data_IF_613973462078
#
_entry.id   IF_613973462078
#
_cell.length_a   1.000
_cell.length_b   1.000
_cell.length_c   1.000
_cell.angle_alpha   90.00
_cell.angle_beta   90.00
_cell.angle_gamma   90.00
#
_symmetry.space_group_name_H-M   'P 1'
#
loop_
_entity.id
_entity.type
_entity.pdbx_description
1 polymer ?
#
# COMPACT_ATOMS: atom_id res chain seq x y z
N UNK A 1 14.93 0.65 39.51
CA UNK A 1 13.24 0.99 38.64
C UNK A 1 13.41 -0.19 37.26
N UNK A 2 12.68 -1.26 38.04
CA UNK A 2 12.44 -2.82 36.87
C UNK A 2 11.71 -2.31 35.59
N UNK A 3 12.99 -1.77 34.65
CA UNK A 3 11.79 -1.84 33.08
C UNK A 3 11.22 -3.42 33.26
N UNK A 4 9.68 -3.32 33.36
CA UNK A 4 8.84 -4.30 33.20
C UNK A 4 9.32 -4.72 31.77
N UNK A 5 8.73 -6.22 31.75
CA UNK A 5 9.25 -6.72 30.15
C UNK A 5 8.54 -6.11 29.19
N UNK A 6 9.21 -6.07 28.40
CA UNK A 6 8.18 -5.60 26.84
C UNK A 6 7.13 -6.15 26.39
N UNK A 7 5.72 -5.75 26.12
CA UNK A 7 4.92 -6.49 26.46
C UNK A 7 4.51 -6.68 24.33
N UNK A 8 3.62 -8.05 24.66
CA UNK A 8 3.96 -8.48 23.86
C UNK A 8 3.62 -8.04 22.08
N UNK A 9 3.91 -8.07 20.52
CA UNK A 9 3.45 -7.63 19.52
C UNK A 9 2.97 -8.49 18.67
N UNK A 10 2.41 -8.41 17.95
CA UNK A 10 2.16 -8.54 16.30
C UNK A 10 2.98 -8.30 15.22
N UNK A 11 3.10 -9.36 14.15
CA UNK A 11 3.92 -8.53 13.03
C UNK A 11 3.04 -8.17 11.92
N UNK A 12 3.02 -7.45 11.30
CA UNK A 12 2.31 -7.69 9.67
C UNK A 12 3.69 -7.72 8.89
N UNK A 13 3.84 -8.52 7.69
CA UNK A 13 4.79 -8.32 6.44
C UNK A 13 4.69 -8.38 5.56
N UNK A 14 4.58 -7.22 4.49
CA UNK A 14 4.19 -7.18 3.41
C UNK A 14 5.24 -7.03 2.42
N UNK A 15 5.34 -8.50 1.74
CA UNK A 15 6.63 -8.62 0.59
C UNK A 15 6.33 -8.61 -0.63
N UNK A 16 6.46 -7.19 -1.00
CA UNK A 16 5.86 -6.77 -1.94
C UNK A 16 7.28 -7.20 -3.34
N UNK A 17 6.96 -6.62 -4.37
CA UNK A 17 7.79 -7.02 -5.80
C UNK A 17 8.79 -6.08 -6.04
N UNK A 18 9.05 -4.71 -5.41
CA UNK A 18 9.80 -3.58 -5.29
C UNK A 18 10.11 -3.70 -3.71
N UNK A 19 9.53 -3.37 -2.55
CA UNK A 19 9.88 -3.07 -1.37
C UNK A 19 8.90 -4.01 -0.42
N UNK A 20 9.83 -4.87 0.65
CA UNK A 20 9.42 -5.30 1.57
C UNK A 20 8.99 -4.78 2.85
N UNK A 21 7.98 -4.37 3.49
CA UNK A 21 7.38 -4.01 4.90
C UNK A 21 7.06 -4.44 5.72
N UNK A 22 7.37 -4.20 7.23
CA UNK A 22 7.50 -4.98 8.24
C UNK A 22 6.87 -3.75 9.21
N UNK A 23 5.19 -4.09 9.81
CA UNK A 23 5.22 -3.56 10.88
C UNK A 23 4.62 -3.94 11.85
N UNK A 24 4.60 -3.77 13.16
CA UNK A 24 4.50 -3.71 14.55
C UNK A 24 3.37 -3.38 14.90
N UNK A 25 2.15 -4.14 15.71
CA UNK A 25 1.35 -3.39 16.59
C UNK A 25 1.14 -4.43 17.95
N UNK A 26 0.53 -3.64 19.02
CA UNK A 26 0.49 -3.83 20.10
C UNK A 26 -0.51 -5.11 20.37
N UNK A 27 -0.40 -5.59 21.28
CA UNK A 27 -1.88 -6.91 21.57
C UNK A 27 -2.93 -6.01 22.48
N UNK A 28 -2.31 -4.87 23.23
CA UNK A 28 -3.41 -4.52 24.15
C UNK A 28 -4.87 -4.21 23.43
N UNK A 29 -5.94 -4.02 24.15
CA UNK A 29 -6.97 -3.13 24.24
C UNK A 29 -6.79 -2.26 24.77
N UNK A 30 -7.38 -0.88 23.84
CA UNK A 30 -7.06 0.42 24.31
C UNK A 30 -6.00 0.99 24.96
N UNK A 31 -5.64 2.32 23.97
CA UNK A 31 -4.62 3.47 24.41
C UNK A 31 -5.41 3.62 25.98
N UNK A 32 -5.08 4.03 27.09
CA UNK A 32 -5.26 4.90 27.88
C UNK A 32 -5.17 6.32 27.42
N UNK A 33 -6.09 7.04 27.51
CA UNK A 33 -6.08 8.52 27.33
C UNK A 33 -5.21 9.15 26.28
N UNK A 34 -5.69 9.76 25.51
CA UNK A 34 -5.32 11.22 24.70
C UNK A 34 -5.49 11.19 22.84
N UNK A 35 -6.07 9.92 22.25
CA UNK A 35 -6.04 10.22 20.85
C UNK A 35 -7.46 9.21 20.42
N UNK A 36 -8.57 10.53 20.09
CA UNK A 36 -9.74 10.29 19.73
C UNK A 36 -10.09 9.49 18.84
N UNK A 37 -10.53 8.18 18.25
CA UNK A 37 -11.11 7.39 17.30
C UNK A 37 -10.77 6.13 16.87
N UNK A 38 -9.78 5.43 17.66
CA UNK A 38 -9.52 3.81 17.05
C UNK A 38 -9.65 2.73 18.04
N UNK A 39 -10.43 2.29 18.06
CA UNK A 39 -10.69 0.92 18.84
C UNK A 39 -9.79 -0.59 18.37
N UNK A 40 -8.66 0.16 17.82
CA UNK A 40 -7.50 -0.53 16.98
C UNK A 40 -6.66 -0.64 17.39
N UNK A 41 -5.59 -1.64 17.58
CA UNK A 41 -3.99 -1.41 18.22
C UNK A 41 -2.94 0.03 17.67
N UNK A 42 -2.08 0.62 18.51
CA UNK A 42 -0.94 1.48 17.93
C UNK A 42 -0.61 0.82 17.55
N UNK A 43 0.16 1.43 15.89
CA UNK A 43 1.62 0.64 15.34
C UNK A 43 2.81 1.13 16.63
N UNK A 44 3.93 0.02 16.96
CA UNK A 44 4.52 0.44 17.41
C UNK A 44 6.21 0.78 16.97
N UNK A 45 6.11 0.12 15.31
CA UNK A 45 7.14 0.21 14.81
C UNK A 45 6.82 -0.14 13.56
N UNK A 46 8.16 -0.09 12.62
CA UNK A 46 7.87 0.16 11.33
C UNK A 46 9.85 0.08 10.34
N UNK A 47 9.64 -1.08 9.27
CA UNK A 47 10.54 -1.23 8.26
C UNK A 47 10.31 -1.68 7.11
N UNK A 48 11.05 -0.45 6.74
CA UNK A 48 10.87 -0.73 4.74
C UNK A 48 12.36 -1.18 4.05
N UNK A 49 12.49 -2.04 3.20
CA UNK A 49 13.63 -1.90 2.79
C UNK A 49 12.69 -2.58 0.68
N UNK A 50 14.14 -2.25 0.20
CA UNK A 50 13.64 -3.17 -1.13
C UNK A 50 13.85 -4.39 -0.80
N UNK A 51 12.91 -5.11 -1.67
CA UNK A 51 12.72 -6.30 -1.90
C UNK A 51 14.04 -7.13 -2.22
N UNK A 52 14.48 -6.87 -3.86
CA UNK A 52 15.65 -7.57 -4.12
C UNK A 52 14.99 -9.20 -4.69
N UNK A 53 16.12 -10.14 -4.49
CA UNK A 53 16.28 -11.88 -5.48
C UNK A 53 15.97 -12.30 -4.08
N UNK A 54 15.96 -11.82 -2.67
CA UNK A 54 16.09 -12.30 -1.60
C UNK A 54 15.08 -12.48 -0.71
N UNK A 55 13.76 -13.04 -0.96
CA UNK A 55 12.72 -12.69 -0.23
C UNK A 55 13.05 -12.61 1.13
N UNK A 56 13.27 -14.11 1.49
CA UNK A 56 12.72 -13.99 2.99
C UNK A 56 14.03 -13.08 3.78
N UNK A 57 15.32 -13.00 3.24
CA UNK A 57 16.46 -12.02 4.19
C UNK A 57 15.32 -10.49 4.01
N UNK A 58 15.00 -9.94 2.70
CA UNK A 58 14.24 -8.46 2.86
C UNK A 58 13.31 -8.77 4.19
N UNK A 59 12.56 -9.45 4.17
CA UNK A 59 11.48 -9.79 4.91
C UNK A 59 12.12 -9.90 6.47
N UNK A 60 13.18 -10.41 6.64
CA UNK A 60 14.35 -10.68 8.12
C UNK A 60 14.58 -9.22 8.27
N UNK A 61 15.26 -8.42 7.17
CA UNK A 61 15.72 -6.92 7.59
C UNK A 61 14.34 -5.78 7.63
N UNK A 62 13.48 -6.32 7.36
CA UNK A 62 12.36 -5.11 7.28
C UNK A 62 11.76 -5.42 8.90
N UNK A 63 11.91 -6.57 9.37
CA UNK A 63 11.41 -7.06 10.58
C UNK A 63 12.49 -6.39 11.57
N UNK A 64 13.81 -6.48 11.46
CA UNK A 64 14.65 -5.80 12.22
C UNK A 64 14.87 -4.68 12.31
N UNK A 65 14.35 -3.69 11.00
CA UNK A 65 14.06 -2.29 11.23
C UNK A 65 13.04 -2.25 11.96
N UNK A 66 11.64 -2.92 11.97
CA UNK A 66 10.37 -2.50 12.98
C UNK A 66 11.03 -2.51 14.34
N UNK A 67 11.43 -3.78 14.65
CA UNK A 67 11.62 -3.77 15.84
C UNK A 67 12.59 -2.92 16.78
N UNK A 68 13.72 -2.33 15.69
CA UNK A 68 14.63 -0.85 16.17
C UNK A 68 13.88 -0.14 16.77
N UNK A 69 13.06 0.52 15.53
CA UNK A 69 12.31 1.68 15.80
C UNK A 69 11.45 1.18 16.68
N UNK A 70 10.42 -0.16 17.34
CA UNK A 70 9.60 0.14 18.04
C UNK A 70 10.64 -0.38 19.94
N UNK A 71 11.92 0.16 19.51
CA UNK A 71 12.04 -0.70 21.01
C UNK A 71 12.00 -1.86 21.56
N UNK A 72 11.85 -2.96 20.09
CA UNK A 72 11.11 -4.45 20.88
C UNK A 72 12.50 -5.51 20.50
N UNK A 73 12.48 -6.72 21.16
CA UNK A 73 13.11 -7.61 20.98
C UNK A 73 11.66 -8.78 20.29
N UNK A 74 12.95 -9.91 19.35
CA UNK A 74 12.30 -10.44 18.09
C UNK A 74 11.57 -11.77 19.32
N UNK A 75 11.86 -11.95 20.88
CA UNK A 75 11.34 -12.59 21.90
C UNK A 75 9.89 -12.22 22.39
N UNK A 76 10.03 -10.62 21.54
CA UNK A 76 8.16 -10.09 22.39
C UNK A 76 7.36 -10.16 21.27
N UNK A 77 7.67 -10.64 20.04
CA UNK A 77 6.71 -11.50 19.02
C UNK A 77 6.09 -12.75 19.29
N UNK A 78 4.99 -12.51 18.94
CA UNK A 78 3.64 -13.86 19.48
C UNK A 78 2.91 -13.87 18.08
N UNK A 79 3.05 -13.29 17.36
CA UNK A 79 2.14 -13.59 15.92
C UNK A 79 3.16 -13.11 14.92
N UNK A 80 3.22 -13.34 13.29
CA UNK A 80 3.89 -13.31 12.19
C UNK A 80 2.56 -13.50 11.19
N UNK A 81 2.19 -12.48 10.86
CA UNK A 81 0.98 -12.63 9.60
C UNK A 81 2.08 -12.06 8.28
N UNK A 82 1.73 -12.61 7.03
CA UNK A 82 2.37 -12.59 5.94
C UNK A 82 1.57 -12.00 4.96
N UNK A 83 1.73 -10.90 3.54
CA UNK A 83 1.09 -10.46 3.08
C UNK A 83 1.99 -10.07 1.77
N UNK A 84 1.20 -9.34 0.28
CA UNK A 84 2.15 -9.42 -0.91
C UNK A 84 2.53 -10.35 -1.60
N UNK A 85 3.16 -9.92 -2.44
CA UNK A 85 3.83 -11.26 -3.82
C UNK A 85 4.22 -12.29 -2.97
N UNK A 86 5.18 -12.14 -2.50
CA UNK A 86 6.25 -13.06 -1.75
C UNK A 86 5.92 -13.09 -0.14
N UNK A 87 4.46 -13.36 0.27
CA UNK A 87 4.19 -13.79 1.64
C UNK A 87 4.74 -15.31 1.68
N UNK A 88 4.46 -16.51 0.94
CA UNK A 88 4.94 -17.44 1.17
C UNK A 88 6.31 -17.73 1.22
N UNK A 89 7.11 -17.22 0.87
CA UNK A 89 8.61 -17.49 1.08
C UNK A 89 9.47 -17.25 2.28
N UNK A 90 8.35 -16.26 3.38
CA UNK A 90 8.51 -16.17 4.63
C UNK A 90 8.27 -17.32 5.63
N UNK A 91 9.45 -17.67 5.74
CA UNK A 91 8.80 -19.74 6.73
C UNK A 91 8.85 -19.45 8.56
N UNK A 92 9.79 -18.38 8.52
CA UNK A 92 9.23 -17.78 10.00
C UNK A 92 7.95 -16.92 10.52
N UNK A 93 6.61 -17.93 9.54
CA UNK A 93 5.63 -16.62 9.31
C UNK A 93 4.23 -17.96 10.22
N UNK A 94 3.49 -17.45 11.26
CA UNK A 94 2.31 -17.97 11.74
C UNK A 94 0.70 -18.05 10.45
N UNK A 95 0.98 -16.84 10.01
CA UNK A 95 -0.31 -17.14 8.82
C UNK A 95 0.14 -16.21 7.91
N UNK A 96 -0.51 -16.69 6.33
CA UNK A 96 -0.32 -16.29 4.78
C UNK A 96 -2.11 -15.35 5.00
N UNK A 97 -1.78 -14.55 4.01
CA UNK A 97 -2.91 -13.38 4.02
C UNK A 97 -2.49 -12.64 2.33
N UNK A 98 -3.84 -12.71 1.70
CA UNK A 98 -3.65 -11.57 0.14
C UNK A 98 -3.37 -10.49 0.78
N UNK A 99 -2.78 -9.66 -0.25
CA UNK A 99 -2.32 -8.40 -0.27
C UNK A 99 -4.13 -7.78 -0.16
N UNK A 100 -5.04 -8.28 -1.31
CA UNK A 100 -6.22 -7.86 -1.44
C UNK A 100 -7.20 -7.69 0.25
N UNK A 101 -7.19 -9.02 0.80
CA UNK A 101 -7.69 -8.90 2.27
C UNK A 101 -6.93 -8.16 3.11
N UNK A 102 -5.88 -7.96 3.00
CA UNK A 102 -4.92 -6.91 4.08
C UNK A 102 -4.65 -5.57 3.55
N UNK A 103 -4.87 -5.57 2.40
CA UNK A 103 -5.01 -3.66 1.70
C UNK A 103 -6.54 -3.42 2.61
N UNK A 104 -7.86 -4.21 2.01
CA UNK A 104 -9.01 -3.61 2.48
C UNK A 104 -8.95 -3.81 3.71
N UNK A 105 -8.24 -4.59 4.27
CA UNK A 105 -8.36 -4.32 6.43
C UNK A 105 -7.65 -3.13 6.77
N UNK A 106 -6.25 -2.79 6.25
CA UNK A 106 -5.51 -1.61 6.32
C UNK A 106 -6.30 -0.23 5.41
N UNK A 107 -7.00 -0.52 5.05
CA UNK A 107 -7.64 0.85 4.23
C UNK A 107 -8.90 1.34 5.28
N UNK A 108 -9.44 0.30 6.11
CA UNK A 108 -10.65 0.34 7.17
C UNK A 108 -9.93 0.59 8.71
N UNK A 109 -8.60 0.02 8.18
CA UNK A 109 -8.30 1.08 9.93
C UNK A 109 -7.97 2.39 9.67
N UNK A 110 -7.43 2.96 8.38
CA UNK A 110 -7.48 4.38 8.29
C UNK A 110 -8.75 4.84 7.92
N UNK A 111 -9.58 4.70 7.39
CA UNK A 111 -10.85 5.11 6.96
C UNK A 111 -11.91 4.17 6.88
N UNK A 112 -12.83 3.95 8.47
CA UNK A 112 -13.95 3.42 8.30
C UNK A 112 -15.20 3.59 7.71
N UNK A 113 -15.01 4.11 7.09
CA UNK A 113 -16.02 4.32 5.63
C UNK A 113 -15.54 3.77 4.61
N UNK A 114 -13.98 3.54 4.32
CA UNK A 114 -13.90 3.36 2.86
C UNK A 114 -15.00 2.40 2.64
N UNK A 115 -15.21 2.20 1.13
CA UNK A 115 -15.84 0.97 0.35
C UNK A 115 -14.73 1.05 -1.08
N UNK A 116 -13.84 1.60 -1.32
CA UNK A 116 -13.22 1.05 -2.16
C UNK A 116 -11.80 1.53 -2.16
N UNK A 117 -10.61 0.39 -2.56
CA UNK A 117 -9.34 0.25 -1.96
C UNK A 117 -8.95 0.22 -4.05
N UNK A 118 -8.24 1.17 -4.12
CA UNK A 118 -7.29 1.65 -5.15
C UNK A 118 -5.76 1.15 -4.58
N UNK A 119 -5.12 0.13 -5.23
CA UNK A 119 -3.59 0.00 -4.82
C UNK A 119 -2.69 -0.14 -5.70
N UNK A 120 -1.54 0.87 -5.79
CA UNK A 120 -0.75 1.00 -6.97
C UNK A 120 0.30 0.60 -6.31
N UNK A 121 1.10 -0.35 -6.56
CA UNK A 121 2.47 -1.41 -5.87
C UNK A 121 3.27 -0.88 -7.32
N UNK A 122 4.60 -1.55 -7.24
CA UNK A 122 5.97 -1.14 -7.87
C UNK A 122 5.03 -2.01 -9.75
N UNK A 123 4.89 -3.20 -8.97
CA UNK A 123 4.62 -4.03 -10.16
C UNK A 123 3.17 -4.77 -10.72
N UNK A 124 1.96 -3.85 -10.00
CA UNK A 124 0.33 -4.33 -10.16
C UNK A 124 -0.14 -3.25 -9.86
N UNK A 125 -1.56 -3.13 -10.42
CA UNK A 125 -2.69 -2.30 -10.01
C UNK A 125 -3.51 -2.66 -9.34
N UNK A 126 -4.53 -2.91 -8.02
CA UNK A 126 -5.89 -3.68 -7.96
C UNK A 126 -6.94 -2.31 -7.29
N UNK A 127 -7.98 -2.88 -7.75
CA UNK A 127 -9.50 -2.43 -7.48
C UNK A 127 -10.08 -3.30 -6.57
N UNK A 128 -10.35 -2.78 -5.58
CA UNK A 128 -11.03 -3.42 -4.84
C UNK A 128 -12.41 -2.78 -4.53
N UNK A 129 -13.48 -3.22 -4.45
CA UNK A 129 -15.03 -2.92 -3.64
C UNK A 129 -14.67 -3.46 -2.36
N UNK A 130 -15.67 -2.67 -1.43
CA UNK A 130 -15.95 -3.66 0.08
C UNK A 130 -17.06 -3.76 0.04
N UNK A 131 -17.61 -4.12 0.99
CA UNK A 131 -19.05 -4.43 1.30
C UNK A 131 -19.48 -3.16 2.81
N UNK A 132 -20.54 -3.21 3.51
CA UNK A 132 -21.02 -2.53 4.28
C UNK A 132 -19.99 -2.98 5.89
N UNK A 133 -19.25 -4.41 5.91
CA UNK A 133 -18.50 -4.63 6.91
C UNK A 133 -17.44 -4.37 6.45
N UNK A 134 -16.56 -3.86 5.58
CA UNK A 134 -15.56 -3.92 5.14
C UNK A 134 -14.59 -4.98 4.54
N UNK A 135 -15.32 -5.97 4.35
CA UNK A 135 -14.86 -7.14 3.91
C UNK A 135 -15.06 -7.19 1.89
N UNK A 136 -14.16 -7.41 1.72
CA UNK A 136 -14.03 -7.85 0.18
C UNK A 136 -15.09 -8.16 -0.55
N UNK A 137 -16.03 -7.78 -1.71
CA UNK A 137 -17.11 -7.71 -2.42
C UNK A 137 -16.64 -7.88 -3.91
N UNK A 138 -15.88 -7.31 -4.29
CA UNK A 138 -15.20 -7.41 -5.44
C UNK A 138 -13.89 -7.29 -5.76
N UNK A 139 -13.33 -7.85 -6.57
CA UNK A 139 -11.67 -7.22 -6.86
C UNK A 139 -11.04 -7.12 -8.43
N UNK A 140 -10.57 -6.43 -9.09
CA UNK A 140 -9.79 -6.71 -10.35
C UNK A 140 -8.34 -5.99 -9.95
N UNK A 141 -7.28 -6.93 -10.41
CA UNK A 141 -6.24 -6.10 -11.01
C UNK A 141 -5.30 -6.50 -12.52
N UNK A 142 -4.33 -5.77 -12.39
CA UNK A 142 -3.25 -5.67 -13.86
C UNK A 142 -2.41 -6.18 -13.19
N UNK A 143 -1.82 -7.12 -13.39
CA UNK A 143 -0.30 -7.97 -13.23
C UNK A 143 0.20 -7.96 -14.19
N UNK A 144 -0.19 -8.11 -15.40
CA UNK A 144 0.65 -8.49 -16.71
C UNK A 144 1.30 -7.46 -17.54
N UNK A 145 0.88 -5.90 -17.38
CA UNK A 145 1.37 -4.82 -17.52
C UNK A 145 2.02 -3.81 -16.65
N UNK A 146 3.28 -3.51 -16.43
CA UNK A 146 4.04 -2.58 -15.93
C UNK A 146 3.34 -1.05 -16.53
N UNK A 147 2.90 -0.48 -17.19
CA UNK A 147 2.44 0.12 -17.72
C UNK A 147 1.46 1.13 -16.74
N UNK A 148 0.67 0.51 -16.41
CA UNK A 148 -0.29 0.55 -15.31
C UNK A 148 0.25 1.11 -13.71
N UNK A 149 1.50 0.93 -13.78
CA UNK A 149 2.50 0.34 -12.13
C UNK A 149 3.29 1.73 -11.82
N UNK A 150 3.91 1.54 -10.59
CA UNK A 150 4.97 2.30 -10.08
C UNK A 150 5.99 2.07 -10.89
N UNK A 151 6.43 0.89 -11.54
CA UNK A 151 7.56 1.21 -12.60
C UNK A 151 8.06 1.83 -13.52
N UNK A 152 6.27 2.00 -13.80
CA UNK A 152 6.14 3.18 -15.09
C UNK A 152 7.13 4.82 -14.86
N UNK A 153 6.46 4.94 -13.63
CA UNK A 153 7.23 6.35 -12.94
C UNK A 153 8.90 5.99 -12.74
N UNK A 154 9.44 4.84 -11.98
CA UNK A 154 10.67 4.61 -11.94
C UNK A 154 11.43 5.17 -13.36
N UNK A 155 10.69 4.26 -14.46
CA UNK A 155 11.43 4.25 -15.55
C UNK A 155 11.21 5.72 -16.21
N UNK A 156 10.29 6.34 -16.29
CA UNK A 156 10.12 7.48 -16.25
C UNK A 156 10.92 8.99 -15.81
N UNK A 157 10.92 8.81 -14.37
CA UNK A 157 11.89 9.53 -14.03
C UNK A 157 13.47 9.03 -14.28
N UNK A 158 13.74 8.03 -14.45
CA UNK A 158 15.32 7.34 -15.13
C UNK A 158 15.67 7.97 -16.39
N UNK A 159 14.42 8.24 -16.81
CA UNK A 159 14.83 8.73 -18.39
C UNK A 159 14.67 10.54 -18.62
N UNK A 160 14.20 10.80 -17.98
CA UNK A 160 13.87 12.64 -17.40
C UNK A 160 15.18 12.73 -16.15
N UNK A 161 15.88 11.82 -15.73
CA UNK A 161 17.19 12.34 -15.34
C UNK A 161 16.93 13.33 -13.74
N UNK A 162 15.78 12.87 -12.84
CA UNK A 162 15.17 13.14 -11.92
C UNK A 162 14.81 12.10 -10.67
N UNK A 163 14.61 12.21 -9.57
CA UNK A 163 14.23 11.39 -8.67
C UNK A 163 12.51 11.46 -8.58
N UNK A 164 12.06 9.77 -8.64
CA UNK A 164 10.97 9.45 -8.07
C UNK A 164 9.81 10.10 -7.41
N UNK A 165 11.14 10.28 -5.90
CA UNK A 165 10.45 11.71 -5.27
C UNK A 165 9.75 13.20 -5.79
N UNK A 166 10.40 13.61 -6.74
CA UNK A 166 10.30 14.56 -7.84
C UNK A 166 9.09 14.95 -8.04
N UNK A 167 8.55 13.39 -9.05
CA UNK A 167 7.85 13.40 -9.96
C UNK A 167 6.27 14.21 -9.35
N UNK A 168 5.73 14.06 -9.05
CA UNK A 168 4.49 14.40 -8.25
C UNK A 168 4.44 15.44 -7.93
N UNK A 169 5.30 16.51 -7.30
CA UNK A 169 4.86 18.01 -7.05
C UNK A 169 5.98 18.83 -8.34
N UNK A 170 6.48 18.16 -9.48
CA UNK A 170 6.41 18.60 -10.70
C UNK A 170 5.38 18.52 -11.44
N UNK A 171 4.86 17.62 -11.50
CA UNK A 171 3.36 17.44 -12.36
C UNK A 171 2.41 18.20 -12.04
N UNK A 172 2.16 18.93 -10.77
CA UNK A 172 1.30 19.87 -10.02
C UNK A 172 1.37 21.65 -10.91
N UNK A 173 2.90 21.86 -11.53
CA UNK A 173 3.09 22.81 -12.62
C UNK A 173 2.76 22.71 -13.70
N UNK A 174 2.69 21.45 -14.18
CA UNK A 174 1.94 21.48 -16.26
C UNK A 174 0.71 22.77 -16.04
N UNK A 175 1.65 23.24 -17.30
CA UNK A 175 0.46 23.92 -17.96
C UNK A 175 -0.25 23.65 -19.11
N UNK A 176 0.67 22.99 -19.84
CA UNK A 176 0.23 22.33 -21.14
C UNK A 176 0.71 20.38 -21.14
N UNK A 177 -0.26 19.86 -20.50
CA UNK A 177 0.34 18.40 -20.09
C UNK A 177 0.23 17.66 -21.67
N UNK A 178 1.23 16.88 -21.39
CA UNK A 178 1.67 16.00 -23.31
C UNK A 178 0.86 14.54 -22.91
N UNK A 179 0.04 14.14 -23.82
CA UNK A 179 -0.61 13.23 -23.94
C UNK A 179 0.42 11.44 -24.03
N UNK A 180 0.28 10.46 -22.94
CA UNK A 180 1.01 9.60 -23.18
C UNK A 180 -0.04 8.60 -23.59
N UNK A 181 0.00 8.22 -24.54
CA UNK A 181 -0.76 7.06 -25.21
C UNK A 181 -0.85 5.87 -25.12
N UNK A 182 0.57 5.37 -25.57
CA UNK A 182 0.95 4.51 -25.03
C UNK A 182 0.80 2.88 -24.31
N UNK A 183 -0.35 2.20 -24.52
CA UNK A 183 -0.49 0.98 -23.25
C UNK A 183 0.37 0.04 -22.72
N UNK A 184 1.39 0.31 -24.20
CA UNK A 184 2.78 -0.49 -23.24
C UNK A 184 3.71 0.46 -22.59
N UNK A 185 4.53 0.41 -21.15
CA UNK A 185 5.61 1.35 -20.76
C UNK A 185 6.75 1.09 -21.33
N UNK A 186 7.53 0.08 -22.22
CA UNK A 186 8.14 0.38 -23.36
C UNK A 186 8.14 1.06 -24.50
N UNK A 187 6.82 1.17 -25.43
CA UNK A 187 6.39 2.23 -26.36
C UNK A 187 5.89 3.75 -25.27
N UNK A 188 5.42 3.70 -23.83
CA UNK A 188 5.51 5.20 -23.75
C UNK A 188 6.85 5.67 -23.39
N UNK A 189 7.90 4.55 -22.91
CA UNK A 189 9.48 5.27 -22.86
C UNK A 189 9.48 6.15 -24.05
N UNK A 190 9.85 5.40 -25.03
CA UNK A 190 9.52 6.00 -26.22
C UNK A 190 8.99 7.32 -26.44
N UNK A 191 7.95 7.44 -26.18
CA UNK A 191 7.14 8.45 -26.28
C UNK A 191 7.45 9.57 -25.04
N UNK A 192 7.97 9.44 -24.15
CA UNK A 192 8.17 10.37 -23.33
C UNK A 192 9.72 11.21 -23.88
N UNK A 193 10.64 10.26 -24.58
CA UNK A 193 11.69 10.48 -25.26
C UNK A 193 11.25 11.50 -26.28
N UNK A 194 10.36 11.43 -27.29
CA UNK A 194 10.29 12.05 -28.16
C UNK A 194 9.75 13.43 -27.95
N UNK A 195 8.55 13.16 -26.76
CA UNK A 195 8.24 14.95 -25.75
C UNK A 195 9.72 15.41 -25.32
N UNK A 196 10.62 15.07 -24.91
CA UNK A 196 11.68 15.74 -24.43
C UNK A 196 12.69 16.57 -25.79
N UNK A 197 12.80 15.67 -26.56
CA UNK A 197 13.12 15.73 -28.13
C UNK A 197 12.70 17.01 -28.25
N UNK A 198 11.36 16.75 -28.51
CA UNK A 198 10.38 18.18 -29.11
C UNK A 198 9.87 19.71 -28.36
N UNK A 199 11.24 19.55 -26.97
CA UNK A 199 11.11 21.00 -25.91
C UNK A 199 10.23 20.98 -24.92
N UNK A 200 9.46 20.05 -24.89
CA UNK A 200 8.56 20.06 -24.16
C UNK A 200 8.63 19.97 -22.62
N UNK A 201 8.60 20.81 -21.57
CA UNK A 201 8.60 21.29 -20.28
C UNK A 201 8.23 19.62 -19.69
N UNK A 202 9.23 19.60 -18.46
CA UNK A 202 9.21 18.10 -17.71
C UNK A 202 8.23 17.79 -17.13
N UNK A 203 7.59 19.28 -16.66
CA UNK A 203 6.31 19.12 -15.84
C UNK A 203 5.08 18.45 -16.21
N UNK A 204 5.18 18.92 -17.80
CA UNK A 204 4.23 18.38 -18.75
C UNK A 204 4.11 17.08 -19.05
N UNK A 205 5.07 16.81 -19.28
CA UNK A 205 5.50 15.04 -19.95
C UNK A 205 4.85 14.41 -18.18
N UNK A 206 5.39 14.84 -17.04
CA UNK A 206 4.91 14.13 -15.63
C UNK A 206 3.63 14.11 -15.65
N UNK A 207 3.07 15.49 -15.79
CA UNK A 207 1.59 15.21 -15.71
C UNK A 207 0.66 14.38 -16.59
N UNK A 208 1.09 13.82 -18.08
CA UNK A 208 1.10 13.16 -18.89
C UNK A 208 0.95 11.95 -18.54
N UNK A 209 2.23 11.70 -17.61
CA UNK A 209 2.09 10.34 -17.24
C UNK A 209 1.39 10.02 -16.26
N UNK A 210 1.13 10.47 -15.60
CA UNK A 210 0.04 10.67 -13.84
C UNK A 210 -1.71 10.83 -14.54
N UNK A 211 -2.03 11.46 -15.61
CA UNK A 211 -3.11 11.37 -16.07
C UNK A 211 -3.41 9.61 -16.89
N UNK A 212 -2.53 9.59 -17.68
CA UNK A 212 -2.86 8.29 -18.12
C UNK A 212 -2.62 6.88 -17.55
N UNK A 213 -2.14 7.11 -16.21
CA UNK A 213 -2.15 6.06 -14.87
C UNK A 213 -3.69 6.36 -14.58
N UNK A 214 -3.77 7.71 -13.94
CA UNK A 214 -4.87 7.65 -13.68
C UNK A 214 -6.82 7.38 -14.84
N UNK A 215 -6.29 7.35 -16.05
CA UNK A 215 -7.08 6.57 -17.08
C UNK A 215 -7.60 5.28 -16.68
N UNK A 216 -6.28 4.22 -16.54
CA UNK A 216 -5.79 2.81 -16.79
C UNK A 216 -6.61 2.68 -15.05
N UNK A 217 -6.50 3.29 -13.60
CA UNK A 217 -7.10 3.64 -13.09
C UNK A 217 -8.22 3.41 -12.78
N UNK A 218 -8.82 4.44 -13.48
CA UNK A 218 -10.41 4.63 -13.67
C UNK A 218 -11.01 3.29 -14.33
N UNK A 219 -10.72 3.26 -15.38
CA UNK A 219 -10.74 1.39 -16.13
C UNK A 219 -10.91 0.17 -14.96
N UNK A 220 -10.29 0.40 -14.33
CA UNK A 220 -10.10 -0.45 -13.30
C UNK A 220 -11.20 -0.89 -12.27
N UNK A 221 -11.65 0.46 -11.62
CA UNK A 221 -11.75 0.44 -10.37
C UNK A 221 -13.87 0.99 -10.94
N UNK A 222 -13.87 0.84 -12.35
CA UNK A 222 -15.21 1.01 -13.42
C UNK A 222 -15.72 -0.45 -12.77
N UNK A 223 -14.54 -1.62 -13.52
CA UNK A 223 -14.99 -3.09 -13.24
C UNK A 223 -15.29 -3.39 -12.33
N UNK A 224 -15.07 -2.95 -10.94
CA UNK A 224 -15.46 -3.47 -9.82
C UNK A 224 -16.32 -2.67 -8.89
N UNK A 225 -17.43 -2.20 -10.18
CA UNK A 225 -18.78 -1.08 -10.00
C UNK A 225 -18.08 0.17 -9.04
N UNK A 226 -16.69 0.77 -9.12
CA UNK A 226 -16.87 2.23 -8.69
C UNK A 226 -17.37 3.17 -9.59
N UNK A 227 -17.80 4.07 -9.62
CA UNK A 227 -18.14 5.02 -10.38
C UNK A 227 -19.56 5.12 -10.74
N UNK A 228 -20.35 3.66 -10.67
CA UNK A 228 -21.39 3.19 -11.32
C UNK A 228 -22.85 3.66 -9.80
N UNK A 229 -22.62 3.62 -8.78
CA UNK A 229 -23.65 3.97 -7.58
C UNK A 229 -23.09 4.50 -6.89
N UNK A 230 -23.89 6.04 -6.33
CA UNK A 230 -23.02 7.00 -5.46
C UNK A 230 -22.23 7.36 -5.29
N UNK A 231 -21.40 8.17 -4.47
CA UNK A 231 -19.71 8.59 -4.36
C UNK A 231 -19.29 7.56 -3.33
N UNK A 232 -18.39 6.58 -3.98
CA UNK A 232 -17.51 5.62 -3.14
C UNK A 232 -16.29 6.24 -2.26
N UNK A 233 -16.06 5.94 -1.46
CA UNK A 233 -15.20 5.95 -0.17
C UNK A 233 -14.00 5.72 -0.93
N UNK A 234 -13.33 6.17 -1.81
CA UNK A 234 -11.80 5.37 -2.74
C UNK A 234 -10.98 6.02 -1.26
N UNK A 235 -10.24 4.91 -0.69
CA UNK A 235 -8.94 4.58 -0.49
C UNK A 235 -7.74 4.46 -1.38
N UNK A 236 -6.63 5.71 -1.89
CA UNK A 236 -5.62 5.40 -2.23
C UNK A 236 -4.24 4.69 -1.50
N UNK A 237 -4.10 3.37 -1.67
CA UNK A 237 -3.20 3.03 -0.85
C UNK A 237 -1.42 2.58 -1.82
N UNK A 238 -0.27 2.17 -1.33
CA UNK A 238 0.31 1.80 -2.17
C UNK A 238 1.77 2.69 -2.44
N UNK A 239 2.88 2.46 -3.13
CA UNK A 239 4.01 3.20 -3.06
C UNK A 239 3.57 4.48 -4.31
N UNK A 240 2.75 4.59 -5.10
CA UNK A 240 2.21 5.51 -5.67
C UNK A 240 1.80 6.41 -5.28
N UNK A 241 0.58 6.22 -4.10
CA UNK A 241 0.20 6.82 -3.35
C UNK A 241 0.90 7.60 -2.20
N UNK A 242 2.07 7.94 -2.85
CA UNK A 242 2.83 9.27 -2.39
C UNK A 242 2.88 10.15 -3.36
N UNK A 243 2.56 10.23 -4.39
CA UNK A 243 2.85 10.97 -5.82
C UNK A 243 1.52 12.28 -5.63
N UNK A 244 1.81 13.17 -5.41
CA UNK A 244 0.23 14.00 -5.50
C UNK A 244 -0.37 14.68 -6.52
N UNK A 245 0.85 14.62 -7.74
CA UNK A 245 0.26 14.67 -8.67
C UNK A 245 -0.53 13.74 -9.59
N UNK A 246 -0.23 12.09 -8.90
CA UNK A 246 -1.39 11.31 -9.11
C UNK A 246 -2.42 11.38 -8.50
N UNK A 247 -2.68 11.67 -7.40
CA UNK A 247 -3.56 11.88 -6.23
C UNK A 247 -4.15 12.63 -7.36
N UNK A 248 -4.02 14.02 -7.89
CA UNK A 248 -4.92 15.38 -8.62
C UNK A 248 -5.25 14.85 -9.93
N UNK A 249 -4.38 13.48 -10.20
CA UNK A 249 -4.83 13.65 -11.88
C UNK A 249 -6.24 12.27 -11.47
N UNK A 250 -5.81 11.51 -10.25
CA UNK A 250 -7.41 10.71 -10.10
C UNK A 250 -8.33 11.12 -9.60
N UNK A 251 -8.56 12.61 -9.23
CA UNK A 251 -9.35 13.10 -8.57
C UNK A 251 -10.09 14.13 -9.41
N UNK A 252 -9.75 14.45 -10.31
CA UNK A 252 -9.69 15.13 -11.63
C UNK A 252 -10.74 14.22 -12.57
N UNK A 253 -9.91 12.68 -12.85
CA UNK A 253 -10.23 12.01 -13.40
C UNK A 253 -11.62 11.55 -13.31
N UNK A 254 -11.78 11.40 -11.85
CA UNK A 254 -13.04 10.54 -11.06
C UNK A 254 -14.46 11.42 -10.65
N UNK A 255 -13.81 12.89 -10.77
CA UNK A 255 -14.52 13.92 -10.19
C UNK A 255 -14.80 13.82 -8.23
N UNK A 256 -14.09 12.96 -7.92
CA UNK A 256 -14.31 12.79 -6.49
C UNK A 256 -12.91 12.46 -5.48
N UNK A 257 -13.33 12.96 -4.64
CA UNK A 257 -11.79 12.67 -3.34
C UNK A 257 -11.32 11.66 -3.29
N UNK A 258 -10.37 11.24 -3.43
CA UNK A 258 -9.17 10.48 -2.99
C UNK A 258 -8.56 10.61 -1.51
N UNK A 259 -9.09 9.39 -0.49
CA UNK A 259 -8.13 9.48 0.55
C UNK A 259 -6.89 8.92 0.03
N UNK A 260 -5.59 9.26 1.21
CA UNK A 260 -4.71 8.29 1.32
C UNK A 260 -4.32 8.26 2.69
N UNK A 261 -3.80 7.21 3.20
CA UNK A 261 -3.35 6.68 4.62
C UNK A 261 -2.34 7.34 4.43
N UNK A 262 -1.75 8.31 6.02
CA UNK A 262 -0.34 8.72 6.12
C UNK A 262 0.56 7.18 6.14
N UNK A 263 2.04 7.29 5.28
CA UNK A 263 2.48 6.30 5.12
C UNK A 263 1.94 4.95 4.85
N UNK A 264 1.15 5.70 3.46
CA UNK A 264 0.44 4.71 2.70
C UNK A 264 1.18 3.32 2.16
N UNK A 265 2.34 3.08 1.85
CA UNK A 265 3.27 1.88 1.88
C UNK A 265 2.92 1.08 2.50
N UNK A 266 2.43 0.97 3.87
CA UNK A 266 2.72 0.32 5.14
C UNK A 266 1.26 0.17 4.72
N UNK A 267 0.05 0.27 4.39
CA UNK A 267 -1.00 -0.21 4.54
C UNK A 267 -1.40 -1.54 4.48
N UNK A 268 -0.78 -2.41 3.85
CA UNK A 268 -0.78 -3.97 3.25
C UNK A 268 0.04 -4.54 4.66
N UNK A 269 1.05 -3.70 5.07
CA UNK A 269 1.44 -5.03 6.21
C UNK A 269 0.72 -3.97 7.99
N UNK A 270 -0.18 -3.16 7.94
CA UNK A 270 -0.69 -2.82 9.05
C UNK A 270 -2.15 -3.90 8.83
N UNK A 271 -2.82 -3.99 7.71
CA UNK A 271 -3.73 -4.62 7.27
C UNK A 271 -3.32 -6.13 7.69
N UNK A 272 -2.16 -6.56 7.15
CA UNK A 272 -2.36 -7.95 7.66
C UNK A 272 -1.39 -8.56 9.33
N UNK A 273 -0.83 -7.27 10.33
CA UNK A 273 -0.45 -7.64 11.44
C UNK A 273 -2.06 -7.34 12.06
N UNK A 274 -3.34 -6.80 11.50
CA UNK A 274 -4.50 -6.44 12.07
C UNK A 274 -5.28 -8.24 12.22
N UNK A 275 -5.32 -8.17 10.96
CA UNK A 275 -5.44 -9.85 10.53
C UNK A 275 -4.91 -10.70 11.41
N UNK A 276 -3.55 -11.00 11.75
CA UNK A 276 -2.82 -11.77 12.80
C UNK A 276 -3.21 -11.64 13.80
N UNK A 277 -3.60 -10.30 14.46
CA UNK A 277 -4.01 -10.12 15.98
C UNK A 277 -5.23 -10.67 16.29
N UNK A 278 -6.24 -10.65 15.12
CA UNK A 278 -7.63 -11.18 15.42
C UNK A 278 -7.48 -12.78 15.55
N UNK A 279 -6.39 -13.45 14.53
CA UNK A 279 -6.58 -14.63 14.53
C UNK A 279 -5.76 -14.94 15.92
N UNK A 280 -4.83 -14.66 16.40
CA UNK A 280 -3.86 -14.70 17.66
C UNK A 280 -4.96 -14.89 18.68
N UNK A 281 -5.82 -13.97 18.81
CA UNK A 281 -7.08 -13.64 19.85
C UNK A 281 -7.77 -14.55 19.83
N UNK A 282 -8.51 -15.28 18.66
CA UNK A 282 -9.04 -16.36 18.47
C UNK A 282 -8.67 -17.50 18.70
N UNK A 283 -7.60 -18.03 18.57
CA UNK A 283 -6.43 -19.38 18.82
C UNK A 283 -6.95 -19.03 20.71
N UNK A 284 -6.17 -17.70 21.54
CA UNK A 284 -6.04 -18.54 22.70
C UNK A 284 -7.55 -17.93 23.39
N UNK A 285 -8.33 -17.59 22.93
CA UNK A 285 -9.77 -18.09 23.46
C UNK A 285 -10.42 -19.11 23.28
N UNK A 286 -9.51 -20.06 22.21
CA UNK A 286 -9.92 -21.72 21.69
C UNK A 286 -9.58 -22.62 22.59
N UNK A 287 -8.27 -22.13 22.89
CA UNK A 287 -7.37 -22.93 23.82
C UNK A 287 -7.67 -22.47 25.20
N UNK A 288 -8.68 -21.75 25.50
CA UNK A 288 -8.82 -21.34 27.02
C UNK A 288 -10.42 -22.14 27.18
N UNK A 289 -11.29 -22.93 26.52
CA UNK A 289 -12.01 -23.04 26.81
C UNK A 289 -11.65 -24.40 26.63
N UNK A 290 -10.62 -25.26 25.86
CA UNK A 290 -10.41 -26.78 26.08
C UNK A 290 -9.08 -26.93 27.57
N UNK A 291 -9.18 -25.90 28.17
CA UNK A 291 -8.42 -26.05 29.80
C UNK A 291 -9.49 -26.09 30.56
N UNK A 292 -10.66 -25.87 30.40
CA UNK A 292 -11.92 -25.88 31.34
C UNK A 292 -12.73 -27.08 31.43
#
# INVERSE_FOLDING_TARGET
MRRGRPMPCVVGIDVGTGFTKAVLVDVRKEHPEGEIGRAEPPVLGRGIVKTGAYLEEAAERALDLALREAGRDRRDIVYIATTGFGRYAVSFRDLQITEITSGARGARWFFPEATAVLDIGNQSTRAIRLDAQGKVSAFKMNEKCAAGSGSFLMRAAKYLQIEVEELGELSLRATRPQPISSVCAVLAETEIINHVSAGAAIEDIVRGIHNSLADRAALLLRRVGIGSDGTPQLVFIGGVARQRGMIAALEERLGMRVRVPPQCEFTCAVGAALLGLHRWRKLRSEEGVQRN
#
